data_IF_231548140824
#
_entry.id   IF_231548140824
#
_cell.length_a   1.000
_cell.length_b   1.000
_cell.length_c   1.000
_cell.angle_alpha   90.00
_cell.angle_beta   90.00
_cell.angle_gamma   90.00
#
_symmetry.space_group_name_H-M   'P 1'
#
loop_
_entity.id
_entity.type
_entity.pdbx_description
1 polymer ?
#
# COMPACT_ATOMS: atom_id res chain seq x y z
N UNK A 1 -3.31 -3.62 12.50
CA UNK A 1 -3.76 -4.22 11.42
C UNK A 1 -2.73 -3.91 10.40
N UNK A 2 -2.68 -4.50 9.33
CA UNK A 2 -2.08 -3.90 7.78
C UNK A 2 -2.53 -2.56 6.98
N UNK A 3 -4.00 -2.42 7.25
CA UNK A 3 -4.62 -0.99 6.94
C UNK A 3 -4.28 0.24 7.89
N UNK A 4 -3.99 -0.02 9.11
CA UNK A 4 -3.86 1.33 10.20
C UNK A 4 -2.09 1.17 9.70
N UNK A 5 -1.33 0.42 9.70
CA UNK A 5 0.15 0.58 9.34
C UNK A 5 0.21 1.36 7.98
N UNK A 6 -0.31 0.93 6.96
CA UNK A 6 -0.34 1.41 5.64
C UNK A 6 -0.42 2.82 5.80
N UNK A 7 -1.62 3.01 6.39
CA UNK A 7 -2.23 4.96 6.46
C UNK A 7 -1.58 5.62 7.50
N UNK A 8 -0.63 5.18 8.09
CA UNK A 8 0.28 5.45 9.19
C UNK A 8 1.88 5.73 8.29
N UNK A 9 1.78 5.07 7.46
CA UNK A 9 3.08 5.39 6.88
C UNK A 9 2.87 6.63 5.83
N UNK A 10 1.57 6.46 4.93
CA UNK A 10 1.22 6.82 3.93
C UNK A 10 1.16 8.53 4.95
N UNK A 11 0.80 9.12 5.80
CA UNK A 11 0.49 10.03 6.35
C UNK A 11 1.86 10.65 6.78
N UNK A 12 3.07 9.97 6.95
CA UNK A 12 4.03 10.02 7.12
C UNK A 12 4.98 10.59 6.15
N UNK A 13 4.68 9.84 4.93
CA UNK A 13 5.47 10.16 3.72
C UNK A 13 4.19 11.20 2.98
N UNK A 14 3.44 11.75 3.26
CA UNK A 14 2.72 12.63 2.58
C UNK A 14 2.35 12.30 1.53
N UNK A 15 1.88 11.34 1.11
CA UNK A 15 1.26 9.94 0.17
C UNK A 15 -0.27 10.30 0.22
N UNK A 16 -0.87 10.84 -0.81
CA UNK A 16 -2.24 10.56 -0.89
C UNK A 16 -2.97 9.12 -1.12
N UNK A 17 -4.32 8.57 -0.96
CA UNK A 17 -4.56 7.62 -1.80
C UNK A 17 -4.71 7.83 -2.99
N UNK A 18 -4.95 8.90 -3.83
CA UNK A 18 -4.90 9.61 -5.17
C UNK A 18 -3.42 8.47 -6.10
N UNK A 19 -2.40 9.51 -4.84
CA UNK A 19 -1.08 9.37 -5.41
C UNK A 19 -0.33 7.90 -5.48
N UNK A 20 -0.87 7.00 -4.01
CA UNK A 20 -0.75 5.46 -3.89
C UNK A 20 -1.28 4.74 -5.28
N UNK A 21 -2.35 5.43 -5.28
CA UNK A 21 -3.16 4.15 -6.31
C UNK A 21 -2.37 4.30 -8.27
N UNK A 22 -2.04 5.49 -8.24
CA UNK A 22 -1.39 6.09 -9.39
C UNK A 22 -0.01 5.10 -9.41
N UNK A 23 0.55 4.83 -7.86
CA UNK A 23 1.86 4.58 -8.48
C UNK A 23 2.08 3.17 -8.06
N UNK A 24 0.30 2.43 -7.59
CA UNK A 24 0.45 1.19 -7.54
C UNK A 24 0.10 0.53 -8.76
N UNK A 25 -0.50 0.93 -9.77
CA UNK A 25 -0.43 1.01 -11.35
C UNK A 25 0.38 0.95 -11.89
N UNK A 26 0.82 1.93 -12.15
CA UNK A 26 2.27 1.40 -12.68
C UNK A 26 3.30 0.87 -12.08
N UNK A 27 3.78 0.27 -10.84
CA UNK A 27 4.41 -0.46 -10.62
C UNK A 27 3.72 -1.82 -10.87
N UNK A 28 2.45 -2.12 -10.72
CA UNK A 28 2.03 -3.88 -11.16
C UNK A 28 1.32 -3.97 -12.46
N UNK A 29 1.07 -2.61 -13.57
CA UNK A 29 0.57 -3.15 -14.68
C UNK A 29 -1.05 -3.33 -14.53
N UNK A 30 -1.43 -3.21 -13.21
CA UNK A 30 -3.09 -3.54 -13.03
C UNK A 30 -3.37 -1.93 -12.49
N UNK A 31 -4.75 -1.76 -12.98
CA UNK A 31 -5.46 -0.83 -12.58
C UNK A 31 -5.90 -0.19 -10.93
N UNK A 32 -5.47 0.65 -10.62
CA UNK A 32 -5.86 0.56 -8.91
C UNK A 32 -6.10 1.81 -9.24
N UNK A 33 -7.54 2.38 -8.42
CA UNK A 33 -8.34 3.50 -8.52
C UNK A 33 -8.39 3.59 -6.77
N UNK A 34 -8.39 5.08 -6.39
CA UNK A 34 -8.33 5.79 -4.70
C UNK A 34 -10.00 4.78 -4.70
N UNK A 35 -10.81 4.20 -5.14
CA UNK A 35 -11.95 3.37 -4.18
C UNK A 35 -11.22 2.29 -4.38
N UNK A 36 -11.04 1.25 -5.19
CA UNK A 36 -10.17 0.04 -5.47
C UNK A 36 -9.40 -0.02 -4.01
N UNK A 37 -8.15 0.84 -3.63
CA UNK A 37 -7.17 1.13 -2.90
C UNK A 37 -8.00 1.33 -1.70
N UNK A 38 -8.57 2.22 -1.01
CA UNK A 38 -9.12 2.33 0.08
C UNK A 38 -10.04 1.27 0.27
N UNK A 39 -11.27 0.50 -0.12
CA UNK A 39 -11.93 -0.32 -0.50
C UNK A 39 -10.84 -1.70 0.14
N UNK A 40 -9.95 -2.14 -0.29
CA UNK A 40 -9.03 -3.09 -0.11
C UNK A 40 -8.92 -2.93 1.19
N UNK A 41 -8.64 -1.50 2.07
CA UNK A 41 -7.89 -1.10 2.98
C UNK A 41 -9.08 -1.53 4.17
N UNK A 42 -10.31 -0.78 3.65
CA UNK A 42 -11.59 -0.45 4.64
C UNK A 42 -11.39 -2.35 4.64
N UNK A 43 -11.75 -2.94 4.05
CA UNK A 43 -12.32 -4.56 3.96
C UNK A 43 -11.31 -5.46 4.36
N UNK A 44 -9.78 -5.17 4.45
CA UNK A 44 -9.07 -5.80 4.72
C UNK A 44 -8.53 -6.72 3.74
N UNK A 45 -8.85 -6.55 2.82
CA UNK A 45 -8.77 -7.29 1.64
C UNK A 45 -7.41 -7.60 0.62
N UNK A 46 -6.50 -6.36 1.37
CA UNK A 46 -5.36 -6.56 1.02
C UNK A 46 -4.39 -7.07 1.14
N UNK A 47 -3.82 -7.61 -0.04
CA UNK A 47 -2.74 -8.89 -0.10
C UNK A 47 -1.49 -8.89 0.71
N UNK A 48 -1.11 -9.67 1.27
CA UNK A 48 0.76 -9.57 1.70
C UNK A 48 1.37 -9.09 0.64
N UNK A 49 1.53 -9.48 -0.84
CA UNK A 49 1.97 -8.70 -1.88
C UNK A 49 1.80 -7.50 -2.27
N UNK A 50 0.74 -7.42 -1.84
CA UNK A 50 0.25 -5.75 -2.01
C UNK A 50 0.51 -4.57 -1.37
N UNK A 51 0.87 -5.32 0.01
CA UNK A 51 1.34 -4.38 1.42
C UNK A 51 2.69 -4.37 1.35
N UNK A 52 3.60 -5.02 0.69
CA UNK A 52 5.17 -5.16 0.75
C UNK A 52 5.13 -3.97 -0.78
N UNK A 53 4.63 -4.13 -1.57
CA UNK A 53 4.88 -3.17 -2.74
C UNK A 53 4.49 -1.48 -2.08
N UNK A 54 3.35 -1.72 -1.31
CA UNK A 54 2.85 -0.59 -1.19
C UNK A 54 3.70 0.42 -0.36
N UNK A 55 4.53 -0.39 0.82
CA UNK A 55 5.26 -0.14 1.66
C UNK A 55 6.79 0.17 0.88
N UNK A 56 7.28 -0.60 -0.02
CA UNK A 56 7.96 -0.54 -1.19
C UNK A 56 8.26 1.01 -1.66
N UNK A 57 6.65 1.37 -2.30
CA UNK A 57 6.63 3.08 -2.88
C UNK A 57 6.55 3.89 -1.94
N UNK A 58 6.21 3.50 -0.99
CA UNK A 58 6.79 4.60 0.46
C UNK A 58 8.32 4.56 0.65
N UNK A 59 9.30 3.74 0.72
CA UNK A 59 10.20 4.37 0.82
C UNK A 59 10.84 3.50 1.58
N UNK A 60 9.90 2.23 2.30
CA UNK A 60 10.48 1.14 3.40
C UNK A 60 10.89 0.23 2.91
N UNK A 61 11.78 -0.55 3.09
CA UNK A 61 12.48 -1.87 3.19
C UNK A 61 11.72 -2.83 4.40
N UNK A 62 11.24 -4.13 3.54
CA UNK A 62 11.01 -5.06 4.96
C UNK A 62 11.34 -6.40 5.05
N UNK A 63 12.14 -7.01 6.00
CA UNK A 63 12.58 -8.10 5.79
C UNK A 63 12.09 -8.51 6.52
N UNK A 64 11.88 -10.43 5.99
CA UNK A 64 11.01 -11.09 6.61
C UNK A 64 12.21 -12.27 6.84
N UNK A 65 12.72 -12.65 7.94
CA UNK A 65 13.34 -13.27 9.00
C UNK A 65 12.94 -14.32 9.24
N UNK A 66 13.22 -15.66 9.09
CA UNK A 66 13.06 -16.68 10.13
C UNK A 66 13.78 -17.03 11.29
N UNK A 67 12.76 -16.60 12.33
CA UNK A 67 13.34 -16.99 13.61
C UNK A 67 13.78 -18.60 13.98
#
# INVERSE_FOLDING_TARGET
>A
NFDNDIKYYMAREAVTFKQLAAMMSEKTGKKYTINTLSGKLIRESITLKETLQILELLGYNIKIEKN
#
